data_IF_167751209440
#
_entry.id   IF_167751209440
#
_cell.length_a   1.000
_cell.length_b   1.000
_cell.length_c   1.000
_cell.angle_alpha   90.00
_cell.angle_beta   90.00
_cell.angle_gamma   90.00
#
_symmetry.space_group_name_H-M   'P 1'
#
loop_
_entity.id
_entity.type
_entity.pdbx_description
1 polymer ?
#
# COMPACT_ATOMS: atom_id res chain seq x y z
N UNK A 1 0.11 -14.29 15.40
CA UNK A 1 0.25 -12.58 15.73
C UNK A 1 1.00 -12.01 15.20
N UNK A 2 0.15 -10.93 14.35
CA UNK A 2 0.82 -9.86 13.84
C UNK A 2 1.65 -8.82 14.67
N UNK A 3 2.73 -8.41 13.72
CA UNK A 3 3.62 -7.45 14.36
C UNK A 3 3.52 -6.42 13.18
N UNK A 4 3.33 -5.26 13.62
CA UNK A 4 3.65 -3.67 12.95
C UNK A 4 4.36 -2.48 13.76
N UNK A 5 4.97 -2.32 12.85
CA UNK A 5 5.88 -1.03 13.61
C UNK A 5 5.88 0.13 12.31
N UNK A 6 6.28 1.45 12.55
CA UNK A 6 7.08 2.43 11.66
C UNK A 6 8.21 1.90 11.94
N UNK A 7 9.32 1.95 10.22
CA UNK A 7 10.14 1.20 10.24
C UNK A 7 10.46 2.62 9.50
N UNK A 8 11.92 2.70 9.80
CA UNK A 8 13.02 3.49 8.85
C UNK A 8 11.81 4.71 7.92
N UNK A 9 11.24 5.42 8.93
CA UNK A 9 10.47 6.32 7.84
C UNK A 9 11.39 7.66 7.81
N UNK A 10 12.23 8.26 9.08
CA UNK A 10 12.68 9.57 8.33
C UNK A 10 14.30 9.19 8.62
N UNK A 11 15.23 10.03 8.76
CA UNK A 11 16.26 10.39 9.27
C UNK A 11 16.38 10.13 10.86
N UNK A 12 15.70 11.20 11.13
CA UNK A 12 15.34 11.65 12.95
C UNK A 12 15.36 10.48 13.83
N UNK A 13 14.22 9.60 13.08
CA UNK A 13 13.92 8.16 13.56
C UNK A 13 15.37 7.41 13.30
N UNK A 14 15.84 7.26 12.64
CA UNK A 14 16.73 6.11 12.63
C UNK A 14 17.93 6.67 13.28
N UNK A 15 18.58 7.83 13.42
CA UNK A 15 19.70 8.52 14.14
C UNK A 15 19.17 8.61 15.48
N UNK A 16 17.97 8.24 16.13
CA UNK A 16 17.40 8.21 17.38
C UNK A 16 17.77 6.71 18.05
N UNK A 17 17.65 5.85 16.97
CA UNK A 17 17.92 4.40 17.21
C UNK A 17 19.00 4.63 17.35
N UNK A 18 19.57 4.76 16.37
CA UNK A 18 21.66 4.64 16.13
C UNK A 18 22.53 5.31 17.45
N UNK A 19 22.13 6.13 17.90
CA UNK A 19 22.52 7.13 19.23
C UNK A 19 21.94 6.00 20.32
N UNK A 20 21.01 5.68 20.78
CA UNK A 20 20.27 5.07 21.59
C UNK A 20 21.28 3.12 21.74
N UNK A 21 21.26 2.67 20.44
CA UNK A 21 21.26 1.11 20.61
C UNK A 21 22.75 1.13 19.53
N UNK A 22 23.42 1.69 18.77
CA UNK A 22 24.62 1.98 18.11
C UNK A 22 24.39 0.88 16.94
N UNK A 23 22.83 0.51 16.19
CA UNK A 23 22.51 -0.31 15.61
C UNK A 23 21.41 0.48 14.58
N UNK A 24 21.43 0.00 13.19
CA UNK A 24 20.16 0.21 12.45
C UNK A 24 18.70 -0.19 13.25
N UNK A 25 17.06 0.12 12.34
CA UNK A 25 16.43 0.05 13.21
C UNK A 25 15.89 -1.48 12.63
N UNK A 26 16.38 -1.83 11.68
CA UNK A 26 15.99 -3.78 11.53
C UNK A 26 16.98 -4.47 12.07
N UNK A 27 18.24 -3.94 12.05
CA UNK A 27 18.63 -4.92 13.01
C UNK A 27 19.12 -4.73 14.87
N UNK A 28 18.34 -3.82 15.07
CA UNK A 28 17.72 -3.32 16.55
C UNK A 28 16.47 -4.88 16.62
N UNK A 29 15.42 -4.66 15.54
CA UNK A 29 14.78 -5.45 16.07
C UNK A 29 15.44 -7.04 15.77
N UNK A 30 16.23 -7.61 14.60
CA UNK A 30 16.53 -8.63 14.73
C UNK A 30 17.15 -9.56 15.91
N UNK A 31 18.02 -8.45 16.92
CA UNK A 31 18.57 -8.37 18.27
C UNK A 31 17.10 -8.45 18.98
N UNK A 32 16.35 -8.53 18.73
CA UNK A 32 15.33 -8.28 19.99
C UNK A 32 14.31 -9.58 19.50
N UNK A 33 14.95 -10.14 18.18
CA UNK A 33 13.75 -11.55 17.94
C UNK A 33 12.42 -10.94 17.32
N UNK A 34 12.07 -9.97 16.73
CA UNK A 34 10.72 -9.40 16.75
C UNK A 34 10.90 -9.62 15.09
N UNK A 35 11.76 -10.30 14.39
CA UNK A 35 11.48 -10.06 12.44
C UNK A 35 10.95 -12.11 12.30
N UNK A 36 10.30 -11.72 11.00
CA UNK A 36 9.89 -12.52 10.81
C UNK A 36 8.54 -12.53 9.71
N UNK A 37 8.13 -13.39 9.85
CA UNK A 37 6.83 -13.46 7.95
C UNK A 37 5.53 -12.63 8.66
N UNK A 38 6.05 -12.68 9.79
CA UNK A 38 4.68 -11.89 10.71
C UNK A 38 4.59 -10.81 11.14
N UNK A 39 5.96 -9.88 10.20
CA UNK A 39 6.48 -8.80 10.73
C UNK A 39 5.99 -7.97 9.54
N UNK A 40 5.47 -6.77 9.57
CA UNK A 40 5.43 -5.58 8.89
C UNK A 40 5.47 -4.15 9.21
N UNK A 41 6.47 -4.27 8.33
CA UNK A 41 7.31 -2.57 8.37
C UNK A 41 7.15 -1.62 7.70
N UNK A 42 5.99 -0.94 8.54
CA UNK A 42 5.50 0.54 7.53
C UNK A 42 6.27 1.62 7.10
N UNK A 43 6.29 2.04 5.95
CA UNK A 43 7.15 3.06 5.18
C UNK A 43 8.42 2.21 4.59
N UNK A 44 9.24 2.15 5.66
CA UNK A 44 10.88 1.56 5.15
C UNK A 44 10.90 2.12 3.91
N UNK A 45 11.51 3.55 4.60
CA UNK A 45 11.70 4.44 3.00
C UNK A 45 13.30 4.24 2.97
N UNK A 46 14.36 4.64 4.06
CA UNK A 46 15.33 4.70 4.04
C UNK A 46 16.00 3.33 4.63
N UNK A 47 16.62 2.17 3.95
CA UNK A 47 17.03 0.80 4.22
C UNK A 47 18.61 0.81 3.56
N UNK A 48 19.24 0.90 4.35
CA UNK A 48 20.83 -0.19 4.33
C UNK A 48 20.86 -1.10 3.62
N UNK A 49 21.88 -1.55 2.99
CA UNK A 49 21.81 -2.78 2.44
C UNK A 49 21.53 -4.00 2.76
N UNK A 50 22.18 -3.93 4.39
CA UNK A 50 22.28 -4.88 5.22
C UNK A 50 20.59 -4.96 5.32
N UNK A 51 19.64 -4.12 5.98
CA UNK A 51 18.90 -3.85 6.19
C UNK A 51 17.88 -5.18 5.35
N UNK A 52 17.89 -4.35 4.17
CA UNK A 52 17.33 -5.01 3.06
C UNK A 52 17.58 -6.69 2.96
N UNK A 53 18.87 -7.52 3.29
CA UNK A 53 19.46 -8.67 3.77
C UNK A 53 18.43 -9.49 4.90
N UNK A 54 18.32 -8.61 6.08
CA UNK A 54 17.57 -8.99 7.04
C UNK A 54 15.74 -9.06 6.81
N UNK A 55 15.46 -7.88 6.13
CA UNK A 55 14.28 -8.17 5.40
C UNK A 55 13.89 -9.31 4.99
N UNK A 56 15.08 -9.58 3.47
CA UNK A 56 14.77 -11.34 2.86
C UNK A 56 15.15 -12.52 3.86
N UNK A 57 15.95 -12.09 4.28
CA UNK A 57 16.52 -13.31 5.19
C UNK A 57 14.74 -13.83 6.56
N UNK A 58 14.28 -13.35 6.87
CA UNK A 58 13.49 -13.25 7.70
C UNK A 58 12.14 -13.23 7.14
N UNK A 59 11.89 -12.85 5.57
CA UNK A 59 10.28 -12.61 4.98
C UNK A 59 9.78 -11.51 5.54
N UNK A 60 10.03 -10.70 6.09
CA UNK A 60 9.27 -9.34 6.79
C UNK A 60 8.75 -8.50 5.43
N UNK A 61 7.62 -8.47 5.92
CA UNK A 61 6.38 -7.70 4.44
C UNK A 61 6.83 -6.00 5.01
N UNK A 62 6.72 -5.15 4.03
CA UNK A 62 6.70 -4.22 3.77
C UNK A 62 5.61 -3.36 3.38
N UNK A 63 5.43 -2.24 3.69
CA UNK A 63 4.05 -1.15 3.83
C UNK A 63 4.46 0.15 3.49
N UNK A 64 4.74 0.31 2.08
CA UNK A 64 4.44 1.74 2.04
C UNK A 64 3.09 2.60 1.62
N UNK A 65 3.39 3.56 2.34
CA UNK A 65 2.11 5.07 2.45
C UNK A 65 2.69 5.94 1.65
N UNK A 66 2.53 5.82 0.48
CA UNK A 66 2.74 7.17 -0.18
C UNK A 66 2.89 8.42 -0.08
N UNK A 67 1.74 8.85 0.14
CA UNK A 67 1.09 10.45 0.32
C UNK A 67 1.70 10.91 1.61
N UNK A 68 1.78 10.27 2.56
CA UNK A 68 2.45 9.97 4.20
C UNK A 68 3.94 10.46 4.14
N UNK A 69 4.65 9.37 3.10
CA UNK A 69 5.78 9.23 2.85
C UNK A 69 6.63 10.34 1.64
N UNK A 70 5.65 11.41 1.44
CA UNK A 70 6.01 12.76 0.48
C UNK A 70 6.67 13.87 1.70
N UNK A 71 7.79 14.14 1.35
CA UNK A 71 9.14 15.00 2.43
C UNK A 71 9.43 14.59 3.13
N UNK A 72 9.36 13.23 2.94
CA UNK A 72 10.38 12.24 4.29
C UNK A 72 11.40 11.53 3.20
N UNK A 73 11.07 10.54 2.49
CA UNK A 73 12.10 10.41 1.56
C UNK A 73 11.33 9.46 0.40
N UNK A 74 12.23 9.04 -0.65
CA UNK A 74 11.68 7.82 -1.26
C UNK A 74 12.18 6.64 -1.60
N UNK A 75 11.24 5.76 -1.40
CA UNK A 75 11.83 4.83 -1.28
C UNK A 75 12.64 3.83 -2.74
N UNK A 76 13.44 3.02 -2.16
CA UNK A 76 13.69 2.33 -3.21
C UNK A 76 13.47 1.39 -4.17
N UNK A 77 12.09 1.45 -4.09
CA UNK A 77 11.04 -0.44 -4.54
C UNK A 77 11.42 -0.54 -5.33
N UNK A 78 11.59 -0.05 -6.60
CA UNK A 78 12.53 -1.03 -7.52
C UNK A 78 13.58 -2.15 -7.70
N UNK A 79 14.37 -1.49 -6.35
CA UNK A 79 14.89 -2.98 -6.18
C UNK A 79 14.86 -3.09 -5.62
N UNK A 80 14.10 -3.21 -4.03
CA UNK A 80 13.05 -3.90 -3.29
C UNK A 80 12.76 -5.26 -4.03
N UNK A 81 11.58 -4.89 -5.10
CA UNK A 81 10.98 -5.52 -5.57
C UNK A 81 11.68 -6.93 -6.52
N UNK A 82 12.93 -6.23 -7.39
CA UNK A 82 13.59 -6.82 -8.34
C UNK A 82 14.50 -7.77 -7.04
N UNK A 83 15.16 -7.71 -5.69
CA UNK A 83 15.20 -8.39 -5.05
C UNK A 83 14.28 -9.37 -4.69
N UNK A 84 12.78 -9.45 -5.00
CA UNK A 84 11.75 -10.22 -4.46
C UNK A 84 11.47 -9.81 -3.03
N UNK A 85 11.29 -9.02 -2.40
CA UNK A 85 11.09 -8.21 -1.33
C UNK A 85 9.53 -8.17 -1.60
N UNK A 86 8.58 -8.31 -0.33
CA UNK A 86 6.69 -8.21 -0.83
C UNK A 86 6.71 -7.11 -0.38
N UNK A 87 5.98 -6.01 -0.89
CA UNK A 87 6.09 -4.44 -0.87
C UNK A 87 3.99 -4.14 -1.16
N UNK A 88 3.58 -4.03 -0.16
CA UNK A 88 2.29 -3.58 -0.49
C UNK A 88 2.06 -2.09 0.14
N UNK A 89 0.76 -1.64 -0.43
CA UNK A 89 0.63 -0.21 0.28
C UNK A 89 -0.40 0.09 0.82
N UNK A 90 -0.28 1.17 1.94
CA UNK A 90 -1.44 1.79 2.79
C UNK A 90 -1.80 2.92 2.46
N UNK A 91 -2.18 3.52 3.22
CA UNK A 91 -2.87 4.96 3.40
C UNK A 91 -2.38 5.68 4.17
N UNK A 92 -1.45 4.94 5.66
CA UNK A 92 -1.28 5.71 6.81
C UNK A 92 -2.56 6.56 7.60
N UNK A 93 -2.76 7.35 8.11
CA UNK A 93 -3.51 8.30 8.69
C UNK A 93 -4.40 8.87 8.01
N UNK A 94 -5.84 8.62 8.25
CA UNK A 94 -6.82 9.88 7.37
C UNK A 94 -6.72 11.23 7.10
N UNK A 95 -5.83 11.90 7.77
CA UNK A 95 -5.27 13.12 7.24
C UNK A 95 -4.41 13.05 6.25
N UNK A 96 -3.59 12.10 5.99
CA UNK A 96 -2.94 12.40 4.13
C UNK A 96 -3.73 12.25 3.02
N UNK A 97 -4.53 11.20 2.71
CA UNK A 97 -4.74 10.95 1.51
C UNK A 97 -6.29 10.48 1.62
N UNK A 98 -6.95 10.88 3.08
CA UNK A 98 -8.65 10.71 2.91
C UNK A 98 -8.55 8.66 2.63
N UNK A 99 -7.97 8.24 3.20
CA UNK A 99 -7.81 6.65 2.97
C UNK A 99 -8.26 5.97 1.46
N UNK A 100 -7.54 6.67 0.40
CA UNK A 100 -7.69 6.21 -1.20
C UNK A 100 -6.73 5.90 -1.27
N UNK A 101 -6.36 4.39 -1.50
CA UNK A 101 -5.58 3.58 -2.14
C UNK A 101 -5.73 3.98 -3.77
N UNK A 102 -6.64 4.36 -4.34
CA UNK A 102 -6.23 5.45 -5.84
C UNK A 102 -5.39 6.40 -5.71
N UNK A 103 -5.86 7.32 -4.92
CA UNK A 103 -4.74 8.60 -4.66
C UNK A 103 -3.22 8.40 -4.23
N UNK A 104 -3.20 7.14 -3.29
CA UNK A 104 -1.51 6.44 -3.11
C UNK A 104 -1.00 5.82 -4.18
N UNK A 105 -1.65 5.28 -4.87
CA UNK A 105 -1.11 4.72 -6.49
C UNK A 105 -0.79 5.96 -7.23
N UNK A 106 -1.26 6.65 -7.25
CA UNK A 106 -1.07 7.81 -8.03
C UNK A 106 -0.38 8.72 -7.61
N UNK A 107 0.20 9.12 -6.70
CA UNK A 107 1.21 9.86 -5.88
C UNK A 107 2.13 9.05 -6.23
N UNK A 108 2.20 7.54 -5.72
CA UNK A 108 3.43 6.63 -5.70
C UNK A 108 3.89 6.54 -7.26
N UNK A 109 3.05 6.46 -8.31
CA UNK A 109 3.90 6.32 -9.32
C UNK A 109 4.43 7.46 -10.22
N UNK A 110 3.92 8.31 -9.75
CA UNK A 110 4.55 9.97 -9.69
C UNK A 110 5.88 10.17 -9.47
N UNK A 111 5.97 9.87 -8.07
CA UNK A 111 7.49 10.09 -7.00
C UNK A 111 8.69 9.30 -7.58
N UNK A 112 8.16 7.77 -8.19
CA UNK A 112 9.05 6.90 -8.71
C UNK A 112 9.29 7.00 -10.26
N UNK A 113 8.50 7.67 -11.04
CA UNK A 113 8.55 8.23 -11.94
C UNK A 113 9.73 9.50 -11.93
N UNK A 114 9.39 10.78 -11.28
CA UNK A 114 10.33 11.46 -10.91
C UNK A 114 11.62 11.26 -10.58
N UNK A 115 11.82 10.53 -9.21
CA UNK A 115 13.15 9.82 -8.49
C UNK A 115 13.82 9.01 -9.28
N UNK A 116 13.16 7.88 -9.94
CA UNK A 116 14.34 6.80 -10.83
C UNK A 116 13.93 6.53 -11.65
N UNK A 117 12.77 7.18 -12.83
CA UNK A 117 12.38 7.16 -13.88
C UNK A 117 13.12 7.90 -14.94
N UNK A 118 13.24 9.11 -14.61
CA UNK A 118 13.57 10.92 -15.02
C UNK A 118 15.08 10.73 -15.47
N UNK A 119 15.79 10.15 -13.92
CA UNK A 119 17.41 10.16 -14.16
C UNK A 119 17.44 9.05 -14.93
N UNK A 120 16.97 8.20 -15.01
CA UNK A 120 17.55 6.57 -15.93
C UNK A 120 16.48 7.04 -17.43
N UNK A 121 16.29 7.67 -17.98
CA UNK A 121 15.20 7.87 -18.81
C UNK A 121 14.26 6.76 -19.21
N UNK A 122 13.77 6.01 -17.82
CA UNK A 122 12.90 4.92 -18.23
C UNK A 122 11.42 5.11 -17.64
N UNK A 123 10.79 5.73 -19.03
CA UNK A 123 9.56 6.14 -18.11
C UNK A 123 8.52 4.88 -17.95
N UNK A 124 8.75 3.80 -17.57
CA UNK A 124 7.93 2.50 -16.94
C UNK A 124 8.59 1.85 -15.99
N UNK A 125 9.67 2.60 -14.88
CA UNK A 125 10.27 1.88 -13.87
C UNK A 125 9.00 1.66 -12.79
N UNK A 126 8.18 1.89 -12.78
CA UNK A 126 6.87 1.10 -12.22
C UNK A 126 5.42 1.09 -13.28
N UNK A 127 5.64 0.30 -13.88
CA UNK A 127 3.89 -0.01 -14.44
C UNK A 127 2.96 -0.09 -13.77
N UNK A 128 1.80 0.25 -14.06
CA UNK A 128 0.59 0.03 -13.54
C UNK A 128 0.02 -1.57 -12.92
N UNK A 129 -0.12 -2.43 -13.66
CA UNK A 129 0.32 -3.78 -13.16
C UNK A 129 1.35 -3.94 -12.44
N UNK A 130 2.57 -3.59 -11.79
CA UNK A 130 3.76 -3.56 -10.81
C UNK A 130 2.72 -3.26 -9.57
N UNK A 131 2.31 -1.87 -9.71
CA UNK A 131 1.67 -1.18 -8.82
C UNK A 131 -0.03 -1.60 -8.52
N UNK A 132 -0.27 -2.13 -8.76
CA UNK A 132 -1.40 -3.03 -8.91
C UNK A 132 -1.73 -4.14 -7.75
N UNK A 133 -0.37 -4.80 -8.76
CA UNK A 133 0.31 -6.18 -7.98
C UNK A 133 0.57 -6.06 -6.20
N UNK A 134 1.44 -4.65 -6.33
CA UNK A 134 1.15 -4.28 -4.79
C UNK A 134 0.23 -4.02 -3.65
N UNK A 135 -0.38 -3.28 -4.44
CA UNK A 135 -1.83 -2.99 -3.71
C UNK A 135 -2.60 -4.44 -3.32
N UNK A 136 -2.56 -5.30 -4.42
CA UNK A 136 -3.08 -6.61 -4.17
C UNK A 136 -2.84 -7.85 -3.51
N UNK A 137 -2.24 -8.58 -4.12
CA UNK A 137 -0.63 -9.38 -3.81
C UNK A 137 -0.15 -9.31 -2.18
N UNK A 138 0.71 -7.86 -2.83
CA UNK A 138 1.59 -6.76 -1.88
C UNK A 138 0.93 -6.67 -0.21
N UNK A 139 -0.48 -6.43 -0.60
CA UNK A 139 -1.47 -6.02 0.34
C UNK A 139 -2.05 -7.14 1.06
N UNK A 140 -2.20 -8.52 0.40
CA UNK A 140 -2.77 -9.82 0.85
C UNK A 140 -1.59 -10.17 2.10
N UNK A 141 -0.26 -10.20 1.46
CA UNK A 141 0.35 -10.71 1.78
C UNK A 141 1.04 -10.29 3.47
N UNK A 142 0.65 -8.67 3.07
CA UNK A 142 0.57 -7.86 4.93
C UNK A 142 -0.17 -8.28 5.63
N UNK A 143 -0.92 -9.03 4.94
CA UNK A 143 -2.39 -9.28 6.01
C UNK A 143 -2.17 -10.74 6.73
N UNK A 144 -0.57 -11.29 5.92
CA UNK A 144 -0.81 -12.59 6.59
C UNK A 144 -1.91 -13.50 5.35
N UNK A 145 -2.59 -13.49 4.41
CA UNK A 145 -3.05 -14.41 3.69
C UNK A 145 -2.34 -14.31 2.83
N UNK A 146 -2.97 -15.49 1.86
CA UNK A 146 -2.55 -16.09 0.06
C UNK A 146 -3.48 -14.73 -0.43
N UNK A 147 -2.77 -14.30 -1.57
CA UNK A 147 -3.10 -13.16 -3.03
C UNK A 147 -4.32 -13.43 -3.55
N UNK A 148 -4.70 -12.40 -3.43
CA UNK A 148 -6.25 -11.95 -4.21
C UNK A 148 -6.19 -12.00 -5.89
N UNK A 149 -6.78 -13.35 -5.82
CA UNK A 149 -7.27 -13.20 -7.41
C UNK A 149 -8.44 -13.69 -7.62
N UNK A 150 -9.59 -13.07 -9.02
CA UNK A 150 -10.49 -13.46 -8.95
C UNK A 150 -10.69 -15.13 -10.44
N UNK A 151 -10.35 -15.72 -9.21
CA UNK A 151 -10.04 -17.26 -9.50
C UNK A 151 -10.91 -18.38 -8.54
N UNK A 152 -11.47 -19.33 -9.49
CA UNK A 152 -12.40 -20.59 -8.42
C UNK A 152 -11.02 -20.50 -6.88
N UNK A 153 -11.24 -21.15 -6.14
CA UNK A 153 -10.46 -21.43 -4.49
C UNK A 153 -10.20 -20.28 -4.18
N UNK A 154 -10.21 -18.84 -4.63
CA UNK A 154 -9.84 -17.57 -3.60
C UNK A 154 -11.11 -16.77 -2.96
N UNK A 155 -10.58 -16.06 -1.87
CA UNK A 155 -11.80 -15.42 -1.13
C UNK A 155 -12.42 -14.83 -1.81
N UNK A 156 -13.99 -14.74 -1.84
CA UNK A 156 -14.63 -13.99 -2.15
C UNK A 156 -14.67 -12.43 -2.28
N UNK A 157 -13.32 -11.76 -2.44
CA UNK A 157 -13.49 -10.47 -1.94
C UNK A 157 -13.36 -9.57 -3.02
N UNK A 158 -14.56 -8.71 -3.30
CA UNK A 158 -14.43 -8.08 -5.02
C UNK A 158 -15.33 -6.83 -4.82
N UNK A 159 -14.49 -5.84 -5.84
CA UNK A 159 -15.42 -4.57 -6.08
C UNK A 159 -16.29 -4.66 -7.40
N UNK A 160 -17.21 -4.24 -8.06
CA UNK A 160 -17.53 -3.97 -9.20
C UNK A 160 -17.27 -2.26 -9.43
N UNK A 161 -16.73 -1.71 -10.36
CA UNK A 161 -16.48 -0.85 -10.83
C UNK A 161 -17.72 0.05 -12.47
N UNK A 162 -18.52 1.27 -11.71
CA UNK A 162 -19.47 1.54 -13.27
C UNK A 162 -18.48 2.44 -14.03
N UNK A 163 -18.40 1.89 -15.42
CA UNK A 163 -17.90 2.21 -16.03
C UNK A 163 -18.63 3.63 -16.78
N UNK A 164 -19.65 3.54 -16.25
CA UNK A 164 -20.47 4.83 -17.13
C UNK A 164 -20.41 6.21 -16.68
N UNK A 165 -19.40 6.49 -16.45
CA UNK A 165 -18.92 8.04 -15.72
C UNK A 165 -18.53 9.09 -17.03
N UNK A 166 -18.56 10.42 -17.13
CA UNK A 166 -17.94 10.87 -17.90
C UNK A 166 -16.11 10.85 -17.82
N UNK A 167 -15.42 10.75 -16.47
CA UNK A 167 -14.29 10.49 -16.52
C UNK A 167 -13.48 9.11 -16.63
N UNK A 168 -14.61 8.25 -17.06
CA UNK A 168 -13.95 7.18 -17.40
C UNK A 168 -14.07 6.73 -19.30
N UNK A 169 -14.56 7.52 -19.53
CA UNK A 169 -15.17 7.31 -21.43
C UNK A 169 -14.57 8.15 -22.14
N UNK A 170 -14.23 8.04 -22.78
CA UNK A 170 -13.42 6.56 -23.72
C UNK A 170 -12.81 5.74 -22.81
N UNK A 171 -12.91 4.81 -21.88
CA UNK A 171 -11.87 3.24 -21.66
C UNK A 171 -11.10 3.11 -22.38
N UNK A 172 -9.72 3.37 -22.12
CA UNK A 172 -8.65 2.53 -23.16
C UNK A 172 -8.09 1.39 -22.53
N UNK A 173 -6.58 1.49 -22.45
CA UNK A 173 -6.22 0.11 -21.18
C UNK A 173 -7.25 -0.22 -19.95
N UNK A 174 -7.93 -1.19 -19.43
CA UNK A 174 -8.30 -1.27 -18.17
C UNK A 174 -7.62 -1.06 -17.38
N UNK A 175 -6.51 -1.56 -16.95
CA UNK A 175 -5.75 -1.14 -15.90
C UNK A 175 -5.16 -0.15 -15.89
N UNK A 176 -4.21 0.45 -16.89
CA UNK A 176 -4.20 2.10 -16.69
C UNK A 176 -5.41 3.15 -16.39
N UNK A 177 -6.92 2.53 -16.93
CA UNK A 177 -7.89 3.40 -16.29
C UNK A 177 -8.12 2.86 -15.00
N UNK A 178 -7.94 1.37 -14.67
CA UNK A 178 -8.16 1.75 -12.91
C UNK A 178 -7.17 2.23 -12.37
N UNK A 179 -6.21 2.23 -12.57
CA UNK A 179 -5.20 3.05 -11.64
C UNK A 179 -5.37 4.10 -11.61
N UNK A 180 -5.53 4.86 -12.82
CA UNK A 180 -5.36 6.19 -13.20
C UNK A 180 -6.40 7.24 -12.71
N UNK A 181 -7.54 6.60 -13.05
CA UNK A 181 -8.82 7.61 -13.46
C UNK A 181 -10.16 6.97 -12.36
N UNK A 182 -9.89 5.94 -12.00
CA UNK A 182 -10.81 5.41 -11.39
C UNK A 182 -10.89 5.67 -9.81
N UNK A 183 -12.43 6.23 -9.18
CA UNK A 183 -12.26 7.22 -7.86
C UNK A 183 -12.71 5.75 -6.88
N UNK A 184 -12.94 6.15 -5.74
CA UNK A 184 -13.54 5.52 -4.82
C UNK A 184 -15.73 5.39 -5.06
N UNK A 185 -15.82 6.40 -5.40
CA UNK A 185 -17.00 6.93 -5.91
C UNK A 185 -17.74 5.89 -7.03
N UNK A 186 -16.64 5.58 -7.75
CA UNK A 186 -17.21 4.43 -8.91
C UNK A 186 -17.47 3.31 -8.51
N UNK A 187 -17.09 3.15 -7.51
CA UNK A 187 -17.37 1.22 -6.75
C UNK A 187 -18.80 1.37 -6.59
N UNK A 188 -19.65 0.56 -7.40
CA UNK A 188 -21.01 0.21 -7.34
C UNK A 188 -21.38 -0.84 -6.16
N UNK A 189 -20.87 -2.03 -6.45
CA UNK A 189 -20.50 -2.75 -4.98
C UNK A 189 -19.31 -3.58 -4.84
N UNK A 190 -19.64 -4.05 -3.53
CA UNK A 190 -18.61 -4.77 -2.58
C UNK A 190 -18.84 -5.94 -1.91
N UNK A 191 -18.08 -6.94 -2.42
CA UNK A 191 -18.37 -8.55 -2.01
C UNK A 191 -17.19 -8.57 -1.17
N UNK A 192 -17.75 -9.29 0.77
CA UNK A 192 -16.35 -9.70 1.46
C UNK A 192 -16.25 -10.75 2.04
N UNK A 193 -15.81 -11.64 1.91
CA UNK A 193 -15.83 -13.11 1.98
C UNK A 193 -17.00 -13.95 1.47
N UNK A 194 -17.39 -13.65 0.23
CA UNK A 194 -18.77 -13.70 -0.56
C UNK A 194 -19.88 -13.22 0.09
N UNK A 195 -20.24 -12.34 0.83
CA UNK A 195 -21.09 -11.14 1.80
C UNK A 195 -21.12 -10.34 0.36
N UNK A 196 -22.02 -9.59 0.28
CA UNK A 196 -22.52 -8.44 -0.38
C UNK A 196 -22.66 -7.11 0.88
N UNK A 197 -21.43 -6.64 0.77
CA UNK A 197 -21.53 -5.42 1.86
C UNK A 197 -21.73 -4.33 1.66
N UNK A 198 -21.59 -3.77 0.06
CA UNK A 198 -22.36 -2.71 -0.78
C UNK A 198 -23.13 -3.21 -1.69
N UNK A 199 -23.94 -2.14 -2.01
CA UNK A 199 -24.86 -2.75 -3.34
C UNK A 199 -25.13 -0.96 -3.54
N UNK A 200 -25.81 -0.85 -5.33
CA UNK A 200 -25.43 0.19 -6.11
C UNK A 200 -24.63 1.63 -5.11
N UNK A 201 -23.89 1.53 -4.66
CA UNK A 201 -23.49 2.64 -3.44
C UNK A 201 -23.89 3.00 -2.28
N UNK A 202 -25.04 1.96 -1.76
CA UNK A 202 -25.32 1.83 -0.59
C UNK A 202 -24.31 0.41 0.30
N UNK A 203 -24.19 1.46 1.59
CA UNK A 203 -23.04 0.33 2.45
C UNK A 203 -24.49 -0.30 3.34
N UNK A 204 -24.66 -2.08 3.30
CA UNK A 204 -25.54 -2.32 3.56
C UNK A 204 -25.52 -2.76 5.35
N UNK A 205 -24.50 -2.54 5.98
CA UNK A 205 -23.86 -3.27 7.43
C UNK A 205 -23.82 -1.72 8.08
N UNK A 206 -24.08 -0.42 7.84
CA UNK A 206 -24.02 0.05 8.23
C UNK A 206 -25.12 1.55 8.26
N UNK A 207 -25.58 1.94 9.34
CA UNK A 207 -26.36 3.17 9.36
C UNK A 207 -25.41 4.88 8.78
N UNK A 208 -25.47 4.74 7.52
CA UNK A 208 -24.34 5.85 6.89
C UNK A 208 -25.10 7.22 7.12
N UNK A 209 -26.81 7.66 7.42
CA UNK A 209 -27.11 8.46 7.99
C UNK A 209 -27.21 8.61 9.33
N UNK A 210 -27.37 7.97 10.07
CA UNK A 210 -26.76 8.00 11.55
C UNK A 210 -25.53 8.56 11.67
N UNK A 211 -24.55 7.77 11.41
CA UNK A 211 -23.33 8.03 11.56
C UNK A 211 -22.87 9.52 11.30
N UNK A 212 -23.13 10.00 9.87
CA UNK A 212 -23.25 11.25 9.76
C UNK A 212 -23.37 12.41 10.39
N UNK A 213 -25.13 12.12 10.97
CA UNK A 213 -25.78 13.08 12.02
C UNK A 213 -24.75 13.04 12.95
N UNK A 214 -24.69 11.70 13.70
CA UNK A 214 -23.63 11.85 15.05
C UNK A 214 -22.26 12.29 15.01
N UNK A 215 -21.49 12.10 13.47
CA UNK A 215 -20.02 13.06 13.10
C UNK A 215 -20.13 14.25 13.13
N UNK A 216 -21.59 14.94 12.99
CA UNK A 216 -21.35 16.03 12.36
C UNK A 216 -21.98 17.22 14.11
N UNK A 217 -21.93 16.65 15.56
CA UNK A 217 -22.04 16.75 16.39
C UNK A 217 -20.99 16.96 17.67
N UNK A 218 -19.83 16.40 16.82
CA UNK A 218 -18.41 16.92 17.13
C UNK A 218 -17.48 18.05 16.79
#
# INVERSE_FOLDING_TARGET
TGLQAHMNEYPGEINGIMEREGMLPYEYMEKMGALGEHFLGAHSLILSEHEKELIKKYGVKLCHCPFSNCGKAVPDTPDLLTRGLSVGMGTDGAAHSGLSLWSEMRIFRSVMNIYHGVPNRNPKVMPAETILSMVMEGGAAAMGESGRRLETGYRADLISIDRNTPHLIPTGNAIHTLMECVEGGDVADMIVDGKVIMKDRRVLTLDEERILYDARAY
#
